data_IF_290957593406
#
_entry.id   IF_290957593406
#
_cell.length_a   1.000
_cell.length_b   1.000
_cell.length_c   1.000
_cell.angle_alpha   90.00
_cell.angle_beta   90.00
_cell.angle_gamma   90.00
#
_symmetry.space_group_name_H-M   'P 1'
#
loop_
_entity.id
_entity.type
_entity.pdbx_description
1 polymer ?
#
# COMPACT_ATOMS: atom_id res chain seq x y z
N UNK A 1 -5.21 14.45 12.49
CA UNK A 1 -5.46 14.88 11.10
C UNK A 1 -6.33 13.39 10.70
N UNK A 2 -6.10 12.35 10.90
CA UNK A 2 -7.48 10.95 10.51
C UNK A 2 -7.54 10.11 11.48
N UNK A 3 -8.13 8.86 11.24
CA UNK A 3 -8.48 8.11 12.21
C UNK A 3 -7.99 6.63 11.38
N UNK A 4 -6.80 6.52 11.68
CA UNK A 4 -6.19 4.92 10.39
C UNK A 4 -6.69 3.64 11.21
N UNK A 5 -7.23 2.67 10.05
CA UNK A 5 -7.46 2.31 10.30
C UNK A 5 -6.52 0.74 9.50
N UNK A 6 -5.46 0.33 10.78
CA UNK A 6 -4.65 -0.57 9.97
C UNK A 6 -4.71 -2.11 10.14
N UNK A 7 -4.64 -3.18 9.31
CA UNK A 7 -5.04 -4.25 9.46
C UNK A 7 -6.61 -4.59 9.84
N UNK A 8 -7.08 -4.15 9.72
CA UNK A 8 -8.44 -3.94 10.37
C UNK A 8 -9.81 -5.30 10.07
N UNK A 9 -9.45 -5.48 9.21
CA UNK A 9 -10.28 -6.60 8.45
C UNK A 9 -11.08 -7.51 9.18
N UNK A 10 -10.17 -8.08 9.92
CA UNK A 10 -10.88 -8.85 11.13
C UNK A 10 -12.33 -8.32 11.95
N UNK A 11 -11.78 -7.00 12.23
CA UNK A 11 -12.91 -6.27 12.90
C UNK A 11 -13.72 -5.45 12.23
N UNK A 12 -13.76 -5.54 11.30
CA UNK A 12 -14.56 -4.82 9.98
C UNK A 12 -16.60 -4.77 10.50
N UNK A 13 -16.71 -5.86 11.12
CA UNK A 13 -18.48 -5.23 11.62
C UNK A 13 -18.49 -4.69 12.61
N UNK A 14 -17.60 -4.60 14.17
CA UNK A 14 -17.62 -3.52 14.87
C UNK A 14 -17.00 -2.80 14.17
N UNK A 15 -16.15 -2.08 13.82
CA UNK A 15 -15.70 -1.00 13.19
C UNK A 15 -16.63 0.15 12.81
N UNK A 16 -17.55 -0.78 11.59
CA UNK A 16 -19.31 0.00 10.60
C UNK A 16 -19.90 0.08 11.96
N UNK A 17 -20.11 -0.61 12.44
CA UNK A 17 -21.59 -0.30 13.52
C UNK A 17 -20.67 0.95 14.20
N UNK A 18 -19.39 0.80 14.49
CA UNK A 18 -18.99 2.04 15.72
C UNK A 18 -18.81 3.65 15.09
N UNK A 19 -18.03 3.39 13.51
CA UNK A 19 -18.34 4.24 12.55
C UNK A 19 -19.99 4.85 11.90
N UNK A 20 -20.97 4.08 12.01
CA UNK A 20 -21.58 4.13 11.81
C UNK A 20 -22.90 5.66 12.99
N UNK A 21 -22.28 4.97 15.02
CA UNK A 21 -22.62 5.88 15.64
C UNK A 21 -22.18 7.04 15.68
N UNK A 22 -20.99 7.32 15.06
CA UNK A 22 -20.67 8.70 14.59
C UNK A 22 -20.08 8.99 13.33
N UNK A 23 -21.13 8.94 12.57
CA UNK A 23 -21.20 9.55 11.33
C UNK A 23 -21.11 10.52 10.84
N UNK A 24 -22.38 11.23 11.55
CA UNK A 24 -22.49 13.04 11.62
C UNK A 24 -21.71 13.75 11.96
N UNK A 25 -20.85 13.49 13.37
CA UNK A 25 -20.17 13.85 13.65
C UNK A 25 -18.49 13.77 13.67
N UNK A 26 -17.78 13.09 12.42
CA UNK A 26 -16.70 12.71 12.20
C UNK A 26 -16.46 13.51 11.03
N UNK A 27 -15.18 14.78 11.45
CA UNK A 27 -14.83 15.45 10.33
C UNK A 27 -13.59 15.23 10.07
N UNK A 28 -12.99 14.28 10.39
CA UNK A 28 -11.86 14.04 9.76
C UNK A 28 -11.47 12.75 9.21
N UNK A 29 -11.03 11.92 7.85
CA UNK A 29 -10.68 11.56 7.00
C UNK A 29 -10.53 9.91 7.48
N UNK A 30 -11.50 9.25 7.42
CA UNK A 30 -11.22 7.40 7.60
C UNK A 30 -10.25 6.73 6.71
N UNK A 31 -9.21 6.58 7.14
CA UNK A 31 -8.07 5.83 6.33
C UNK A 31 -7.82 4.20 6.63
N UNK A 32 -8.47 3.65 5.70
CA UNK A 32 -8.40 2.34 5.78
C UNK A 32 -6.89 1.60 5.00
N UNK A 33 -5.85 1.04 5.67
CA UNK A 33 -4.64 0.43 5.63
C UNK A 33 -4.65 -0.96 5.37
N UNK A 34 -4.11 -1.06 4.37
CA UNK A 34 -4.08 -3.35 4.06
C UNK A 34 -2.94 -3.41 3.35
N UNK A 35 -2.94 -4.73 3.62
CA UNK A 35 -1.99 -5.45 2.96
C UNK A 35 -2.28 -5.41 0.95
N UNK A 36 -3.55 -4.71 0.68
CA UNK A 36 -4.09 -5.09 -0.42
C UNK A 36 -4.62 -6.04 -0.64
N UNK A 37 -4.44 -7.20 -0.22
CA UNK A 37 -5.32 -8.79 -0.22
C UNK A 37 -6.19 -8.67 0.27
N UNK A 38 -7.34 -8.39 0.04
CA UNK A 38 -8.82 -7.97 0.65
C UNK A 38 -9.83 -8.50 -0.57
N UNK A 39 -10.81 -9.40 -0.27
CA UNK A 39 -11.76 -9.78 -1.23
C UNK A 39 -12.79 -8.41 -1.44
N UNK A 40 -13.01 -9.01 -2.76
CA UNK A 40 -14.06 -7.71 -3.46
C UNK A 40 -15.30 -6.79 -2.39
N UNK A 41 -16.07 -8.18 -1.80
CA UNK A 41 -17.12 -8.12 -1.03
C UNK A 41 -16.28 -7.26 0.21
N UNK A 42 -15.40 -7.25 0.67
CA UNK A 42 -14.78 -6.51 1.68
C UNK A 42 -14.62 -4.85 1.44
N UNK A 43 -14.11 -5.00 0.00
CA UNK A 43 -14.06 -2.93 0.32
C UNK A 43 -15.13 -2.70 -0.59
N UNK A 44 -16.75 -3.27 -1.37
CA UNK A 44 -17.82 -2.76 -0.94
C UNK A 44 -18.46 -2.81 0.16
N UNK A 45 -18.54 -3.44 1.42
CA UNK A 45 -18.43 -2.95 2.40
C UNK A 45 -17.90 -1.77 3.38
N UNK A 46 -17.14 -1.47 2.70
CA UNK A 46 -16.17 0.05 2.98
C UNK A 46 -17.04 1.34 2.32
N UNK A 47 -17.70 1.05 1.38
CA UNK A 47 -18.28 1.92 0.60
C UNK A 47 -18.58 3.14 1.40
N UNK A 48 -18.59 4.63 1.27
CA UNK A 48 -19.34 5.46 2.05
C UNK A 48 -18.72 5.28 3.94
N UNK A 49 -17.90 4.80 3.88
CA UNK A 49 -16.99 4.98 5.56
C UNK A 49 -15.40 4.69 5.28
N UNK A 50 -14.81 4.81 4.37
CA UNK A 50 -13.20 4.89 4.43
C UNK A 50 -13.30 6.37 3.17
N UNK A 51 -12.69 7.22 3.59
CA UNK A 51 -12.06 8.06 2.76
C UNK A 51 -11.23 8.26 1.76
N UNK A 52 -9.85 7.82 2.64
CA UNK A 52 -8.54 7.11 2.13
C UNK A 52 -8.50 5.61 2.18
N UNK A 53 -7.63 5.18 1.12
CA UNK A 53 -7.33 3.59 1.01
C UNK A 53 -5.61 3.73 0.78
N UNK A 54 -5.19 2.88 1.85
CA UNK A 54 -3.33 3.10 1.85
C UNK A 54 -3.25 1.32 1.52
N UNK A 55 -3.53 0.75 0.53
CA UNK A 55 -3.62 -0.99 -0.31
C UNK A 55 -1.40 -0.74 -0.45
N UNK A 56 -0.91 -1.71 0.54
CA UNK A 56 0.01 -2.25 -0.32
C UNK A 56 0.23 -3.08 -1.83
N UNK A 57 0.55 -2.88 -2.58
CA UNK A 57 0.85 -3.77 -4.16
C UNK A 57 2.20 -3.92 -4.48
N UNK A 58 2.51 -5.83 -3.36
CA UNK A 58 3.79 -5.95 -3.15
C UNK A 58 4.05 -6.89 -4.22
N UNK A 59 3.55 -7.72 -5.22
CA UNK A 59 4.34 -8.22 -6.46
C UNK A 59 3.08 -8.32 -7.50
N UNK A 60 4.09 -8.48 -8.76
CA UNK A 60 3.49 -8.63 -10.02
C UNK A 60 3.10 -10.24 -9.94
N UNK A 61 4.38 -10.78 -9.65
CA UNK A 61 4.95 -12.04 -10.31
C UNK A 61 4.05 -13.36 -9.05
N UNK A 62 3.10 -14.00 -9.65
CA UNK A 62 2.86 -15.44 -8.55
C UNK A 62 3.97 -16.08 -8.09
N UNK A 63 4.81 -16.38 -8.89
CA UNK A 63 5.75 -17.23 -8.77
C UNK A 63 6.69 -16.20 -6.87
N UNK A 64 7.07 -15.18 -6.97
CA UNK A 64 7.13 -14.11 -6.23
C UNK A 64 6.22 -13.96 -4.91
N UNK A 65 5.75 -13.72 -5.03
CA UNK A 65 4.14 -13.87 -3.94
C UNK A 65 3.88 -15.16 -3.27
N UNK A 66 4.24 -16.26 -4.08
CA UNK A 66 3.90 -17.53 -3.22
C UNK A 66 4.83 -17.44 -2.57
N UNK A 67 6.44 -17.27 -3.16
CA UNK A 67 7.83 -17.67 -2.50
C UNK A 67 7.69 -16.84 -0.88
N UNK A 68 7.57 -15.41 -1.04
CA UNK A 68 7.51 -15.14 0.32
C UNK A 68 6.43 -14.85 0.84
N UNK A 69 5.31 -14.82 0.37
CA UNK A 69 3.52 -14.29 1.33
C UNK A 69 3.10 -15.88 1.33
N UNK A 70 3.15 -16.66 0.34
CA UNK A 70 2.49 -17.81 0.17
C UNK A 70 0.77 -17.58 -0.24
N UNK A 71 0.93 -16.35 -0.85
CA UNK A 71 -0.43 -16.42 -1.71
C UNK A 71 -0.07 -16.11 -2.98
N UNK A 72 -0.55 -17.20 -4.18
CA UNK A 72 -0.32 -17.21 -5.61
C UNK A 72 -0.64 -16.40 -6.29
N UNK A 73 -2.01 -16.15 -5.65
CA UNK A 73 -3.31 -14.98 -6.23
C UNK A 73 -3.11 -13.94 -5.46
N UNK A 74 -2.08 -13.23 -5.18
CA UNK A 74 -2.05 -12.00 -4.54
C UNK A 74 -1.94 -10.89 -5.31
N UNK A 75 -1.44 -11.03 -7.08
CA UNK A 75 -1.76 -9.42 -7.87
C UNK A 75 -2.99 -9.59 -8.07
N UNK A 76 -3.92 -10.85 -8.66
CA UNK A 76 -5.16 -10.91 -8.73
C UNK A 76 -6.11 -10.53 -7.78
N UNK A 77 -5.98 -10.65 -7.01
CA UNK A 77 -6.95 -10.43 -5.66
C UNK A 77 -6.68 -8.69 -5.05
N UNK A 78 -5.27 -8.51 -5.45
CA UNK A 78 -4.71 -7.12 -4.72
C UNK A 78 -4.91 -6.36 -5.76
N UNK A 79 -5.25 -6.58 -7.12
CA UNK A 79 -5.31 -5.15 -8.57
C UNK A 79 -6.84 -5.43 -8.31
N UNK A 80 -7.73 -6.10 -8.05
CA UNK A 80 -8.96 -6.11 -8.42
C UNK A 80 -9.90 -5.53 -7.37
N UNK A 81 -9.19 -5.37 -6.01
CA UNK A 81 -9.54 -4.54 -4.82
C UNK A 81 -9.10 -2.73 -4.88
N UNK A 82 -7.57 -2.61 -5.33
CA UNK A 82 -7.33 -1.49 -5.92
C UNK A 82 -8.33 -1.00 -6.93
N UNK A 83 -8.68 -1.49 -7.73
CA UNK A 83 -9.45 -1.21 -8.51
C UNK A 83 -11.41 -0.38 -8.44
N UNK A 84 -11.80 -1.32 -7.38
CA UNK A 84 -12.31 -1.18 -6.66
C UNK A 84 -12.52 0.17 -5.18
N UNK A 85 -11.32 0.06 -5.10
CA UNK A 85 -10.82 1.57 -3.94
C UNK A 85 -11.19 2.43 -4.64
N UNK A 86 -10.14 2.76 -6.19
CA UNK A 86 -10.26 3.92 -6.89
C UNK A 86 -11.92 4.10 -7.63
N UNK A 87 -12.81 3.18 -7.76
CA UNK A 87 -14.49 3.29 -8.18
C UNK A 87 -14.65 3.51 -6.89
N UNK A 88 -14.73 3.94 -5.34
CA UNK A 88 -15.09 4.44 -4.69
C UNK A 88 -14.81 5.28 -4.24
N UNK A 89 -13.28 6.05 -4.37
CA UNK A 89 -13.21 6.96 -3.72
C UNK A 89 -13.37 8.48 -4.77
N UNK A 90 -12.72 7.93 -6.00
CA UNK A 90 -12.64 8.98 -7.73
C UNK A 90 -11.38 9.21 -7.21
N UNK A 91 -11.13 10.46 -7.85
CA UNK A 91 -9.12 10.82 -8.23
C UNK A 91 -9.16 11.38 -6.52
N UNK A 92 -7.64 11.83 -6.30
CA UNK A 92 -7.61 12.19 -5.19
C UNK A 92 -7.94 13.72 -4.85
N UNK A 93 -8.43 14.07 -3.38
CA UNK A 93 -8.84 15.18 -3.07
C UNK A 93 -7.76 15.97 -2.23
N UNK A 94 -7.74 16.90 -1.90
CA UNK A 94 -6.58 17.29 -1.07
C UNK A 94 -7.50 18.80 -0.76
N UNK A 95 -7.26 19.14 0.78
CA UNK A 95 -7.89 20.10 1.05
C UNK A 95 -6.58 21.78 0.74
N UNK A 96 -7.08 22.85 1.47
CA UNK A 96 -6.46 24.08 1.47
C UNK A 96 -4.82 24.19 1.57
N UNK A 97 -4.60 23.18 2.48
CA UNK A 97 -3.03 22.74 3.08
C UNK A 97 -2.36 21.71 2.59
N UNK A 98 -3.05 21.32 1.78
CA UNK A 98 -2.18 20.11 0.57
C UNK A 98 -2.64 18.97 1.31
N UNK A 99 -3.72 18.91 2.45
CA UNK A 99 -3.56 17.00 3.00
C UNK A 99 -4.74 16.68 2.24
N UNK A 100 -4.30 15.17 1.93
CA UNK A 100 -5.08 14.70 1.23
C UNK A 100 -6.40 14.31 2.21
N UNK A 101 -7.69 14.50 1.71
CA UNK A 101 -8.52 13.99 1.83
C UNK A 101 -9.69 13.06 1.36
N UNK A 102 -9.22 12.48 0.54
CA UNK A 102 -10.07 11.25 -0.26
C UNK A 102 -9.04 10.67 -1.64
N UNK A 103 -9.11 9.35 -1.74
CA UNK A 103 -8.70 8.79 -2.92
C UNK A 103 -7.94 7.90 -2.13
N UNK A 104 -6.83 7.05 -3.05
CA UNK A 104 -5.66 6.10 -3.09
C UNK A 104 -4.53 6.49 -3.45
N UNK A 105 -4.01 5.79 -2.28
CA UNK A 105 -2.06 5.85 -2.42
C UNK A 105 -2.35 4.16 -2.28
N UNK A 106 -1.35 4.13 -3.24
CA UNK A 106 -1.07 2.25 -3.71
C UNK A 106 0.49 2.13 -3.22
N UNK A 107 0.56 1.87 -2.30
CA UNK A 107 2.39 1.68 -1.68
C UNK A 107 3.42 0.40 -2.30
N UNK A 108 3.93 0.53 -2.92
CA UNK A 108 5.15 -0.34 -3.39
C UNK A 108 6.46 -0.50 -2.37
N UNK A 109 6.79 -1.51 -1.80
CA UNK A 109 7.83 -1.55 -0.95
C UNK A 109 8.80 -2.43 -2.11
N UNK A 110 10.07 -1.81 -2.49
CA UNK A 110 10.66 -2.44 -3.49
C UNK A 110 11.85 -3.21 -2.52
N UNK A 111 11.43 -4.54 -2.85
CA UNK A 111 12.45 -5.74 -2.33
C UNK A 111 13.91 -5.75 -3.05
N UNK A 112 14.66 -6.30 -2.47
CA UNK A 112 16.04 -6.95 -2.95
C UNK A 112 15.60 -7.51 -3.70
N UNK A 113 16.79 -7.89 -4.98
CA UNK A 113 16.50 -8.46 -6.65
C UNK A 113 15.17 -9.07 -7.00
N UNK A 114 14.16 -7.70 -6.36
CA UNK A 114 12.87 -8.19 -7.25
C UNK A 114 12.25 -6.63 -8.24
N UNK A 115 13.60 -5.83 -8.44
CA UNK A 115 13.30 -5.01 -9.24
C UNK A 115 12.75 -4.77 -10.24
N UNK A 116 13.10 -5.78 -11.46
CA UNK A 116 11.91 -6.19 -12.60
C UNK A 116 10.67 -6.49 -12.32
N UNK A 117 10.21 -7.12 -11.39
CA UNK A 117 8.88 -7.47 -10.85
C UNK A 117 8.54 -5.79 -10.41
N UNK A 118 8.68 -5.16 -9.66
CA UNK A 118 8.54 -3.72 -9.54
C UNK A 118 8.50 -2.66 -10.90
N UNK A 119 9.39 -2.78 -11.64
CA UNK A 119 9.34 -2.13 -12.78
C UNK A 119 8.23 -3.15 -13.92
N UNK A 120 7.58 -4.23 -14.01
CA UNK A 120 6.54 -4.50 -14.81
C UNK A 120 5.13 -4.08 -13.89
N UNK A 121 5.21 -4.00 -12.33
CA UNK A 121 4.32 -3.77 -10.96
C UNK A 121 3.85 -2.41 -12.04
N UNK A 122 4.66 -1.16 -12.30
CA UNK A 122 4.58 0.30 -12.37
C UNK A 122 4.29 0.42 -13.95
N UNK A 123 4.66 -0.41 -14.87
CA UNK A 123 3.93 -0.40 -15.80
C UNK A 123 2.36 -1.06 -15.90
N UNK A 124 2.48 -2.21 -15.21
CA UNK A 124 0.46 -2.43 -15.01
C UNK A 124 -0.20 -1.22 -14.17
N UNK A 125 0.65 -0.26 -13.54
CA UNK A 125 -0.08 0.58 -12.57
C UNK A 125 -0.66 1.65 -13.50
N UNK A 126 0.55 1.95 -14.74
CA UNK A 126 0.33 3.02 -15.90
C UNK A 126 -0.78 2.43 -16.78
N UNK A 127 -1.03 1.23 -17.28
CA UNK A 127 -1.88 0.67 -18.13
C UNK A 127 -3.25 0.27 -18.05
N UNK A 128 -3.38 -0.32 -16.50
CA UNK A 128 -4.36 -0.94 -16.01
C UNK A 128 -5.45 -0.04 -15.41
N UNK A 129 -4.95 1.47 -14.90
CA UNK A 129 -5.69 1.99 -13.75
C UNK A 129 -5.92 3.61 -14.61
N UNK A 130 -6.80 4.14 -14.53
CA UNK A 130 -7.02 5.92 -15.16
C UNK A 130 -6.11 6.76 -14.68
N UNK A 131 -5.48 7.52 -15.45
CA UNK A 131 -4.50 8.58 -15.03
C UNK A 131 -5.19 9.75 -13.95
N UNK A 132 -4.56 10.12 -12.83
CA UNK A 132 -4.48 10.88 -11.69
C UNK A 132 -5.84 10.39 -10.91
N UNK A 133 -5.98 8.78 -11.48
CA UNK A 133 -6.94 8.20 -9.99
C UNK A 133 -6.49 7.85 -8.99
N UNK A 134 -5.16 7.89 -8.97
CA UNK A 134 -4.33 7.19 -7.48
C UNK A 134 -2.85 7.88 -7.32
N UNK A 135 -2.25 7.65 -6.16
CA UNK A 135 -1.22 8.80 -5.70
C UNK A 135 -0.25 7.21 -5.88
N UNK A 136 1.17 7.29 -5.83
CA UNK A 136 2.39 6.36 -5.89
C UNK A 136 2.88 6.10 -4.30
N UNK A 137 2.98 5.62 -3.22
CA UNK A 137 4.23 5.48 -2.38
C UNK A 137 5.70 4.42 -2.70
N UNK A 138 6.41 4.75 -3.41
CA UNK A 138 7.59 4.05 -3.57
C UNK A 138 8.95 3.42 -2.55
N UNK A 139 8.44 2.65 -1.56
CA UNK A 139 9.11 2.41 -0.45
C UNK A 139 10.54 1.80 -0.60
N UNK A 140 11.44 2.15 -0.07
CA UNK A 140 13.28 1.89 -0.03
C UNK A 140 13.04 1.71 1.24
N UNK A 141 12.39 1.32 2.44
CA UNK A 141 12.74 0.73 3.77
C UNK A 141 12.59 -0.43 4.02
N UNK A 142 13.01 -1.27 3.10
CA UNK A 142 13.07 -3.07 3.09
C UNK A 142 13.93 -2.91 4.55
N UNK A 143 13.93 -3.60 5.63
CA UNK A 143 14.99 -4.26 6.69
C UNK A 143 14.56 -5.45 6.48
N UNK A 144 15.77 -6.39 6.67
CA UNK A 144 15.63 -8.23 6.89
C UNK A 144 15.14 -8.16 8.28
N UNK A 145 14.08 -8.90 8.48
CA UNK A 145 13.62 -9.63 9.57
C UNK A 145 12.70 -11.14 9.67
N UNK A 146 12.44 -11.04 10.61
CA UNK A 146 11.80 -12.55 11.09
C UNK A 146 12.48 -14.01 9.68
N UNK A 147 11.42 -14.47 8.93
CA UNK A 147 12.03 -15.46 7.96
C UNK A 147 13.17 -15.03 6.92
N UNK A 148 13.35 -13.58 6.65
CA UNK A 148 14.00 -12.98 5.67
C UNK A 148 15.61 -13.86 5.79
N UNK A 149 15.84 -14.08 6.48
CA UNK A 149 17.42 -15.37 6.70
C UNK A 149 16.86 -16.70 5.55
N UNK A 150 16.17 -17.59 5.69
CA UNK A 150 15.48 -18.18 4.82
C UNK A 150 15.73 -18.04 3.33
N UNK A 151 15.62 -16.47 2.76
CA UNK A 151 16.13 -16.22 1.44
C UNK A 151 17.08 -15.73 1.45
N UNK A 152 18.14 -16.05 0.96
CA UNK A 152 19.49 -15.27 0.63
C UNK A 152 19.80 -13.70 0.47
N UNK A 153 18.66 -13.72 -0.76
CA UNK A 153 18.87 -12.76 -1.93
C UNK A 153 17.63 -11.57 -0.79
N UNK A 154 16.96 -12.01 0.19
CA UNK A 154 15.99 -11.27 0.59
C UNK A 154 16.85 -10.73 2.22
N UNK A 155 17.83 -11.12 2.48
CA UNK A 155 18.51 -11.36 3.67
C UNK A 155 19.83 -10.05 3.81
N UNK A 156 19.37 -8.78 2.94
CA UNK A 156 20.08 -7.70 2.77
C UNK A 156 18.99 -6.27 2.40
N UNK A 157 19.41 -5.46 2.84
CA UNK A 157 19.10 -4.05 2.39
C UNK A 157 19.08 -3.67 0.80
N UNK A 158 17.97 -3.31 -0.28
CA UNK A 158 17.75 -2.96 -0.84
C UNK A 158 19.11 -2.05 -1.29
N UNK A 159 20.13 -2.25 -2.40
CA UNK A 159 21.11 -1.25 -2.92
C UNK A 159 20.30 0.17 -3.41
N UNK A 160 21.09 1.16 -3.86
CA UNK A 160 20.97 2.28 -4.67
C UNK A 160 20.53 2.00 -5.87
N UNK A 161 21.12 1.14 -6.61
CA UNK A 161 21.29 0.57 -8.12
C UNK A 161 19.31 0.19 -8.11
N UNK A 162 19.46 -0.94 -7.25
CA UNK A 162 17.70 -1.07 -7.26
C UNK A 162 16.69 -0.47 -7.25
N UNK A 163 16.99 0.33 -6.30
CA UNK A 163 16.03 1.63 -6.13
C UNK A 163 15.82 2.59 -7.04
N UNK A 164 16.62 3.56 -7.28
CA UNK A 164 16.67 3.84 -8.56
C UNK A 164 16.41 3.75 -10.17
N UNK A 165 16.68 2.50 -10.00
CA UNK A 165 16.22 2.04 -11.18
C UNK A 165 15.01 1.69 -11.31
N UNK A 166 13.74 1.36 -10.28
CA UNK A 166 12.77 1.41 -10.35
C UNK A 166 12.23 2.59 -10.08
N UNK A 167 12.85 3.89 -9.60
CA UNK A 167 12.29 5.17 -9.36
C UNK A 167 12.38 5.86 -10.93
N UNK A 168 13.70 5.69 -11.44
CA UNK A 168 13.59 5.84 -12.45
C UNK A 168 12.32 5.61 -13.91
N UNK A 169 12.41 4.50 -13.55
CA UNK A 169 10.93 4.09 -14.56
C UNK A 169 9.30 4.76 -14.06
N UNK A 170 9.42 5.03 -13.12
CA UNK A 170 8.58 5.56 -12.42
C UNK A 170 7.68 6.81 -12.36
N UNK A 171 9.36 7.92 -12.48
CA UNK A 171 9.60 9.16 -13.60
C UNK A 171 9.22 8.71 -15.21
N UNK A 172 9.64 8.26 -15.33
CA UNK A 172 9.67 8.16 -17.19
C UNK A 172 8.16 7.76 -17.49
N UNK A 173 7.52 6.65 -16.74
CA UNK A 173 5.94 6.70 -17.01
C UNK A 173 4.82 7.60 -16.49
N UNK A 174 5.87 9.13 -15.71
CA UNK A 174 5.21 10.24 -15.48
C UNK A 174 4.02 9.69 -13.82
N UNK A 175 4.74 8.94 -13.17
CA UNK A 175 3.94 8.16 -11.89
C UNK A 175 4.95 9.09 -10.86
N UNK A 176 4.86 10.63 -10.72
CA UNK A 176 5.33 11.09 -9.81
C UNK A 176 4.53 11.91 -9.14
N UNK A 177 3.17 12.03 -9.01
CA UNK A 177 2.63 12.45 -8.43
C UNK A 177 2.18 11.31 -6.74
N UNK A 178 2.71 11.58 -5.68
CA UNK A 178 3.39 10.83 -4.84
C UNK A 178 3.90 11.09 -4.06
N UNK A 179 4.65 9.69 -3.01
CA UNK A 179 5.95 10.17 -2.00
C UNK A 179 6.79 9.01 -2.39
N UNK A 180 7.78 10.04 -2.57
CA UNK A 180 8.86 9.45 -2.82
C UNK A 180 9.36 9.41 -1.78
N UNK A 181 9.89 7.98 -0.66
CA UNK A 181 10.68 8.34 0.09
C UNK A 181 12.66 8.68 0.08
N UNK A 182 12.89 9.08 0.43
CA UNK A 182 14.25 9.49 0.72
C UNK A 182 14.96 8.33 1.47
N UNK A 183 16.25 7.47 0.74
CA UNK A 183 16.95 6.82 1.73
C UNK A 183 17.30 7.01 2.96
N UNK A 184 17.37 8.26 3.03
CA UNK A 184 17.89 8.64 4.92
C UNK A 184 16.55 7.82 5.77
N UNK A 185 15.33 7.59 5.01
CA UNK A 185 14.20 7.26 6.19
C UNK A 185 14.03 5.42 6.61
N UNK A 186 14.98 4.40 6.23
CA UNK A 186 15.29 3.66 6.50
C UNK A 186 16.28 2.99 7.78
N UNK A 187 14.91 3.81 8.80
CA UNK A 187 15.75 3.51 10.21
C UNK A 187 14.74 2.36 11.02
N UNK A 188 15.64 1.10 11.69
CA UNK A 188 15.40 0.24 12.28
C UNK A 188 13.93 0.40 13.39
N UNK A 189 13.94 1.64 13.35
CA UNK A 189 12.97 2.05 14.32
C UNK A 189 11.45 2.06 13.77
N UNK A 190 11.57 1.88 12.62
CA UNK A 190 10.12 2.00 11.97
C UNK A 190 9.58 0.39 12.25
N UNK A 191 10.26 -0.41 12.59
CA UNK A 191 9.75 -2.10 13.23
C UNK A 191 9.56 -2.05 14.58
N UNK A 192 8.52 -2.61 15.20
CA UNK A 192 7.87 -2.14 16.35
C UNK A 192 8.63 -4.07 16.55
N UNK A 193 9.56 -3.81 17.99
CA UNK A 193 9.72 -5.08 18.35
C UNK A 193 8.89 -5.92 18.74
N UNK A 194 8.46 -6.51 18.30
CA UNK A 194 7.85 -8.10 18.49
C UNK A 194 7.71 -8.84 19.50
N UNK A 195 7.65 -7.97 20.64
CA UNK A 195 8.17 -8.58 21.83
C UNK A 195 7.48 -8.59 23.10
N UNK A 196 5.83 -8.55 22.64
CA UNK A 196 4.94 -8.63 23.22
C UNK A 196 4.65 -7.60 24.53
N UNK A 197 5.49 -6.42 24.61
CA UNK A 197 5.74 -5.34 26.01
C UNK A 197 4.46 -4.41 25.26
N UNK A 198 3.33 -4.30 26.33
CA UNK A 198 2.63 -3.21 26.46
C UNK A 198 0.62 -3.94 25.86
N UNK A 199 1.39 -5.62 26.01
CA UNK A 199 -0.20 -6.12 26.42
C UNK A 199 -0.52 -6.06 27.46
#
# INVERSE_FOLDING_TARGET
>A
HNINLVTATQYLPSILNALDLVKNQLKIPVVYNSSGYEKPETIRLLKGYVDIYLPDLKYFSSELSRKYSKAEDYFEIASCAIKLMIEQTGAPVFDSDGILQKGVIIRHLVLPNCRKDSITLLHWLKEALPDKSYLISLLSQYTPFYKSHEYPELNRRITTYEYESVLKEAISLGLVEGFIQEKSSAKEEYTPPFNLEGL
#
